data_IF_066388316792
#
_entry.id   IF_066388316792
#
_cell.length_a   1.000
_cell.length_b   1.000
_cell.length_c   1.000
_cell.angle_alpha   90.00
_cell.angle_beta   90.00
_cell.angle_gamma   90.00
#
_symmetry.space_group_name_H-M   'P 1'
#
loop_
_entity.id
_entity.type
_entity.pdbx_description
1 polymer ?
#
# COMPACT_ATOMS: atom_id res chain seq x y z
N UNK A 1 -11.73 5.89 9.00
CA UNK A 1 -10.78 6.77 8.38
C UNK A 1 -9.54 6.95 9.32
N UNK A 2 -8.25 6.69 8.74
CA UNK A 2 -6.79 7.21 9.46
C UNK A 2 -6.47 8.08 8.42
N UNK A 3 -6.37 9.64 9.14
CA UNK A 3 -5.99 11.11 8.35
C UNK A 3 -4.62 11.30 8.79
N UNK A 4 -4.39 11.87 7.85
CA UNK A 4 -2.74 12.51 7.60
C UNK A 4 -1.64 11.15 7.89
N UNK A 5 -2.25 9.73 6.83
CA UNK A 5 -1.23 8.70 6.57
C UNK A 5 -0.44 8.63 5.58
N UNK A 6 -0.88 9.93 4.68
CA UNK A 6 0.47 10.32 3.45
C UNK A 6 1.73 9.96 3.75
N UNK A 7 2.34 11.11 4.36
CA UNK A 7 3.76 10.99 4.97
C UNK A 7 4.74 10.22 6.28
N UNK A 8 5.57 9.68 5.60
CA UNK A 8 6.46 8.82 6.62
C UNK A 8 5.59 7.46 7.10
N UNK A 9 4.24 7.16 6.59
CA UNK A 9 3.49 5.94 6.61
C UNK A 9 4.40 4.67 6.13
N UNK A 10 4.16 4.63 4.45
CA UNK A 10 4.17 3.80 3.56
C UNK A 10 5.62 3.31 3.36
N UNK A 11 6.58 4.26 3.31
CA UNK A 11 7.98 4.19 3.54
C UNK A 11 8.46 3.79 4.75
N UNK A 12 7.65 3.65 5.70
CA UNK A 12 8.16 2.57 6.92
C UNK A 12 7.22 1.31 7.44
N UNK A 13 6.95 0.89 6.48
CA UNK A 13 5.33 -0.21 6.06
C UNK A 13 6.95 -1.37 6.29
N UNK A 14 6.18 -2.81 7.10
CA UNK A 14 6.57 -3.67 7.61
C UNK A 14 5.61 -5.01 6.98
N UNK A 15 6.06 -5.87 6.74
CA UNK A 15 5.29 -7.17 6.76
C UNK A 15 5.57 -8.26 7.33
N UNK A 16 5.11 -7.11 9.40
CA UNK A 16 5.24 -7.96 10.30
C UNK A 16 4.23 -9.21 10.23
N UNK A 17 4.80 -10.44 11.10
CA UNK A 17 3.52 -11.39 10.82
C UNK A 17 3.16 -11.60 9.83
N UNK A 18 3.23 -11.47 8.49
CA UNK A 18 3.00 -11.46 7.30
C UNK A 18 1.97 -11.08 6.88
N UNK A 19 1.68 -10.21 7.69
CA UNK A 19 0.06 -9.12 7.25
C UNK A 19 0.25 -8.36 5.74
N UNK A 20 -0.79 -8.70 5.15
CA UNK A 20 -0.80 -8.01 3.62
C UNK A 20 -0.47 -6.24 4.01
N UNK A 21 0.80 -5.71 2.87
CA UNK A 21 0.69 -4.40 2.88
C UNK A 21 -0.46 -3.82 2.33
N UNK A 22 -0.79 -2.70 2.48
CA UNK A 22 -1.93 -1.92 1.67
C UNK A 22 -1.81 -1.36 0.53
N UNK A 23 -2.56 -2.08 -0.70
CA UNK A 23 -2.48 -1.19 -1.65
C UNK A 23 -2.30 0.44 -1.73
N UNK A 24 -1.58 0.80 -2.97
CA UNK A 24 -1.21 2.32 -2.78
C UNK A 24 -2.55 3.02 -3.93
N UNK A 25 -3.19 3.35 -3.57
CA UNK A 25 -4.20 3.99 -4.27
C UNK A 25 -4.68 5.49 -4.53
N UNK A 26 -5.05 6.40 -5.53
CA UNK A 26 -5.07 7.46 -5.47
C UNK A 26 -6.63 7.55 -6.47
N UNK A 27 -7.11 8.90 -5.76
CA UNK A 27 -8.00 9.58 -6.26
C UNK A 27 -8.04 10.15 -7.30
N UNK A 28 -8.92 9.78 -8.24
CA UNK A 28 -9.24 10.73 -9.42
C UNK A 28 -10.13 11.53 -9.56
N UNK A 29 -9.66 13.40 -9.08
CA UNK A 29 -11.47 13.30 -9.04
C UNK A 29 -11.81 14.14 -10.63
N UNK A 30 -11.34 13.93 -11.55
CA UNK A 30 -11.76 14.28 -12.88
C UNK A 30 -12.97 13.21 -13.04
N UNK A 31 -12.61 11.66 -12.50
CA UNK A 31 -13.39 10.42 -12.76
C UNK A 31 -14.28 9.89 -11.59
N UNK A 32 -14.11 10.54 -11.05
CA UNK A 32 -14.63 10.33 -9.48
C UNK A 32 -14.28 8.86 -9.05
N UNK A 33 -13.34 8.37 -8.94
CA UNK A 33 -13.22 7.27 -8.91
C UNK A 33 -11.66 6.46 -8.13
N UNK A 34 -11.08 5.67 -7.62
CA UNK A 34 -9.77 5.21 -6.99
C UNK A 34 -9.05 4.14 -8.10
N UNK A 35 -7.97 4.80 -8.73
CA UNK A 35 -6.72 4.24 -9.02
C UNK A 35 -5.78 3.42 -8.21
N UNK A 36 -5.63 2.29 -8.42
CA UNK A 36 -4.99 1.51 -7.68
C UNK A 36 -3.31 1.59 -8.65
N UNK A 37 -2.59 2.38 -7.74
CA UNK A 37 -1.31 2.59 -8.12
C UNK A 37 -0.24 1.63 -8.30
N UNK A 38 -0.75 0.41 -6.91
CA UNK A 38 0.51 -0.31 -6.61
C UNK A 38 -0.13 -1.58 -5.47
N UNK A 39 -0.36 -2.68 -5.97
CA UNK A 39 -0.81 -3.81 -5.36
C UNK A 39 0.03 -4.68 -4.90
N UNK A 40 -0.07 -5.28 -3.71
CA UNK A 40 0.98 -6.32 -3.32
C UNK A 40 0.64 -7.50 -2.99
N UNK A 41 1.66 -8.51 -3.46
CA UNK A 41 0.98 -9.72 -4.09
C UNK A 41 2.13 -10.76 -2.61
N UNK A 42 2.41 -12.11 -2.82
CA UNK A 42 2.82 -13.37 -2.55
C UNK A 42 4.16 -12.80 -2.63
N UNK A 43 4.55 -12.80 -3.76
CA UNK A 43 5.60 -12.30 -4.24
C UNK A 43 6.71 -10.79 -3.64
N UNK A 44 5.66 -10.09 -3.49
CA UNK A 44 6.62 -9.44 -2.56
C UNK A 44 6.50 -9.41 -0.82
N UNK A 45 5.83 -10.62 -0.40
CA UNK A 45 6.14 -10.67 1.17
C UNK A 45 7.37 -12.06 1.05
N UNK A 46 7.14 -12.87 0.49
CA UNK A 46 8.38 -13.79 -0.05
C UNK A 46 9.97 -13.41 -0.52
N UNK A 47 9.75 -12.04 -1.31
CA UNK A 47 11.25 -11.60 -2.04
C UNK A 47 11.31 -10.42 -0.92
N UNK A 48 11.47 -10.58 -0.24
CA UNK A 48 11.44 -9.63 1.18
C UNK A 48 12.64 -10.36 1.90
N UNK A 49 12.39 -11.29 2.00
CA UNK A 49 12.84 -13.41 3.14
C UNK A 49 14.17 -13.24 2.58
N UNK A 50 14.53 -13.17 1.56
CA UNK A 50 15.94 -13.78 0.93
C UNK A 50 16.25 -13.25 -0.31
#
# INVERSE_FOLDING_TARGET
VFLDMAHYTMVKTTTFNGVPLPDIVVWEDELGEARVIKRFGYEDYRDRLS
#
